data_IF_681229061678
#
_entry.id   IF_681229061678
#
_cell.length_a   1.000
_cell.length_b   1.000
_cell.length_c   1.000
_cell.angle_alpha   90.00
_cell.angle_beta   90.00
_cell.angle_gamma   90.00
#
_symmetry.space_group_name_H-M   'P 1'
#
loop_
_entity.id
_entity.type
_entity.pdbx_description
1 polymer ?
#
# COMPACT_ATOMS: atom_id res chain seq x y z
N UNK A 1 59.60 32.04 26.43
CA UNK A 1 58.71 30.98 26.65
C UNK A 1 58.66 30.47 25.55
N UNK A 2 59.32 29.13 24.87
CA UNK A 2 59.48 28.50 23.69
C UNK A 2 59.50 26.99 24.38
N UNK A 3 58.52 25.98 24.51
CA UNK A 3 59.09 24.44 24.83
C UNK A 3 59.79 23.95 24.27
N UNK A 4 60.48 22.76 24.67
CA UNK A 4 61.51 22.14 23.77
C UNK A 4 60.69 20.92 23.20
N UNK A 5 61.08 20.51 22.28
CA UNK A 5 60.97 19.75 21.23
C UNK A 5 61.57 17.86 21.71
N UNK A 6 60.41 17.45 22.16
CA UNK A 6 60.56 15.67 22.56
C UNK A 6 60.78 15.30 21.71
N UNK A 7 62.30 14.37 21.47
CA UNK A 7 62.89 12.97 20.86
C UNK A 7 61.99 12.34 20.49
N UNK A 8 61.70 11.56 19.10
CA UNK A 8 61.12 10.04 18.85
C UNK A 8 61.44 9.13 19.03
N UNK A 9 60.92 8.42 20.46
CA UNK A 9 61.27 6.55 20.63
C UNK A 9 60.99 5.75 19.28
N UNK A 10 62.01 5.17 19.01
CA UNK A 10 61.99 4.40 18.07
C UNK A 10 61.53 2.71 18.69
N UNK A 11 60.70 2.43 18.42
CA UNK A 11 59.34 0.98 19.18
C UNK A 11 60.07 0.04 18.57
N UNK A 12 60.67 -0.94 18.19
CA UNK A 12 61.40 -2.13 17.30
C UNK A 12 60.02 -3.07 17.68
N UNK A 13 59.50 -3.42 16.70
CA UNK A 13 58.67 -4.74 16.03
C UNK A 13 59.44 -6.43 16.52
N UNK A 14 58.97 -6.62 17.60
CA UNK A 14 59.53 -8.19 17.56
C UNK A 14 58.24 -8.63 17.22
N UNK A 15 58.29 -9.55 16.25
CA UNK A 15 57.04 -10.44 15.72
C UNK A 15 57.09 -12.10 16.69
N UNK A 16 56.61 -12.43 17.71
CA UNK A 16 56.50 -13.50 17.38
C UNK A 16 56.58 -14.66 16.26
N UNK A 17 57.27 -15.51 16.46
CA UNK A 17 57.29 -17.00 15.42
C UNK A 17 56.15 -17.30 16.27
N UNK A 18 54.92 -17.75 15.14
CA UNK A 18 53.72 -18.72 15.93
C UNK A 18 54.16 -19.96 15.53
N UNK A 19 54.09 -20.86 16.40
CA UNK A 19 54.89 -22.19 16.45
C UNK A 19 53.72 -22.99 15.74
N UNK A 20 54.32 -23.89 14.30
CA UNK A 20 54.19 -24.63 13.36
C UNK A 20 53.27 -26.30 13.67
N UNK A 21 52.65 -26.21 15.45
CA UNK A 21 51.83 -26.67 15.53
C UNK A 21 50.40 -26.48 15.57
N UNK A 22 49.83 -25.35 15.73
CA UNK A 22 48.84 -24.63 15.53
C UNK A 22 47.85 -24.88 13.96
N UNK A 23 49.09 -24.85 13.34
CA UNK A 23 48.67 -24.30 11.78
C UNK A 23 47.77 -25.89 11.60
N UNK A 24 48.03 -27.19 12.11
CA UNK A 24 47.17 -28.39 11.95
C UNK A 24 46.24 -28.60 12.69
N UNK A 25 46.02 -27.97 14.04
CA UNK A 25 45.02 -28.27 14.87
C UNK A 25 43.71 -27.25 13.77
N UNK A 26 44.16 -25.89 13.17
CA UNK A 26 43.49 -24.80 12.92
C UNK A 26 42.82 -25.52 11.48
N UNK A 27 43.59 -26.43 10.46
CA UNK A 27 42.87 -27.29 9.23
C UNK A 27 41.81 -28.35 9.55
N UNK A 28 41.89 -29.07 10.46
CA UNK A 28 41.46 -30.47 10.52
C UNK A 28 39.89 -29.86 11.53
N UNK A 29 39.66 -28.58 12.51
CA UNK A 29 38.28 -27.93 12.65
C UNK A 29 37.42 -27.77 11.36
N UNK A 30 38.24 -26.77 10.59
CA UNK A 30 37.99 -26.14 9.15
C UNK A 30 36.78 -27.22 8.33
N UNK A 31 37.61 -28.33 8.08
CA UNK A 31 37.35 -29.47 7.52
C UNK A 31 36.01 -30.21 8.00
N UNK A 32 36.33 -30.50 8.86
CA UNK A 32 35.09 -31.36 9.93
C UNK A 32 34.07 -30.90 9.44
N UNK A 33 33.77 -28.65 9.70
CA UNK A 33 32.81 -28.50 9.43
C UNK A 33 32.33 -28.47 7.76
N UNK A 34 32.88 -28.67 7.08
CA UNK A 34 32.33 -29.18 5.60
C UNK A 34 31.36 -30.89 5.37
N UNK A 35 31.59 -31.36 6.46
CA UNK A 35 31.08 -33.08 6.40
C UNK A 35 29.87 -33.02 7.58
N UNK A 36 29.76 -32.07 7.85
CA UNK A 36 28.67 -31.90 8.99
C UNK A 36 26.91 -31.87 7.91
N UNK A 37 26.12 -32.72 7.65
CA UNK A 37 24.89 -32.55 6.73
C UNK A 37 24.43 -31.12 8.08
N UNK A 38 24.17 -30.41 7.67
CA UNK A 38 23.62 -29.55 8.47
C UNK A 38 22.10 -29.71 8.66
N UNK A 39 21.28 -30.30 9.22
CA UNK A 39 20.24 -30.03 9.60
C UNK A 39 19.40 -29.18 8.87
N UNK A 40 19.13 -29.47 7.72
CA UNK A 40 18.52 -28.73 6.63
C UNK A 40 17.33 -27.96 8.03
N UNK A 41 16.97 -27.18 7.54
CA UNK A 41 16.14 -25.90 8.72
C UNK A 41 14.87 -26.36 7.67
N UNK A 42 14.57 -27.75 7.72
CA UNK A 42 13.06 -28.49 7.75
C UNK A 42 12.42 -27.38 8.06
N UNK A 43 11.50 -27.04 6.78
CA UNK A 43 10.39 -25.36 6.97
C UNK A 43 9.78 -25.30 8.48
N UNK A 44 10.73 -23.94 8.95
CA UNK A 44 9.76 -24.15 10.16
C UNK A 44 7.93 -23.50 9.24
N UNK A 45 7.30 -23.63 9.87
CA UNK A 45 6.13 -23.38 9.53
C UNK A 45 6.26 -21.71 9.39
N UNK A 46 6.54 -20.91 8.23
CA UNK A 46 6.20 -19.92 8.31
C UNK A 46 5.39 -19.18 8.98
N UNK A 47 5.10 -18.26 10.38
CA UNK A 47 3.96 -18.56 11.09
C UNK A 47 3.20 -18.07 10.75
N UNK A 48 1.88 -18.74 10.55
CA UNK A 48 0.13 -18.39 9.71
C UNK A 48 0.50 -17.00 10.39
N UNK A 49 0.58 -15.82 9.85
CA UNK A 49 1.04 -14.36 10.19
C UNK A 49 -0.90 -14.56 10.25
N UNK A 50 -1.23 -14.29 11.59
CA UNK A 50 -2.64 -14.33 12.08
C UNK A 50 -2.90 -12.74 11.81
N UNK A 51 -3.52 -12.42 10.75
CA UNK A 51 -3.48 -10.99 10.61
C UNK A 51 -4.63 -10.25 11.45
N UNK A 52 -4.92 -9.41 11.68
CA UNK A 52 -5.80 -8.45 12.33
C UNK A 52 -6.79 -8.02 11.87
N UNK A 53 -8.22 -7.48 12.43
CA UNK A 53 -8.93 -7.09 11.44
C UNK A 53 -9.16 -6.09 10.57
N UNK A 54 -8.17 -4.90 10.73
CA UNK A 54 -7.77 -4.15 10.11
C UNK A 54 -7.14 -4.58 8.98
N UNK A 55 -6.13 -5.23 9.38
CA UNK A 55 -5.00 -6.02 8.35
C UNK A 55 -5.73 -6.67 7.02
N UNK A 56 -6.72 -7.50 7.58
CA UNK A 56 -7.83 -7.98 6.78
C UNK A 56 -8.34 -6.72 6.09
N UNK A 57 -8.51 -5.81 6.60
CA UNK A 57 -9.16 -4.53 5.52
C UNK A 57 -8.13 -4.47 4.29
N UNK A 58 -7.23 -3.78 4.72
CA UNK A 58 -5.99 -3.21 3.66
C UNK A 58 -5.86 -4.62 2.92
N UNK A 59 -5.68 -5.64 3.50
CA UNK A 59 -5.44 -6.67 2.14
C UNK A 59 -6.47 -7.33 1.62
N UNK A 60 -7.96 -7.51 1.66
CA UNK A 60 -8.80 -7.51 0.61
C UNK A 60 -8.96 -6.32 -0.34
N UNK A 61 -9.04 -4.64 0.46
CA UNK A 61 -9.52 -4.27 -0.70
C UNK A 61 -8.19 -3.87 -1.47
N UNK A 62 -6.66 -3.74 -1.33
CA UNK A 62 -5.76 -3.96 -1.80
C UNK A 62 -4.93 -4.76 -2.93
N UNK A 63 -6.11 -6.30 -2.35
CA UNK A 63 -6.07 -7.29 -3.56
C UNK A 63 -7.06 -6.68 -4.34
N UNK A 64 -8.32 -6.32 -4.59
CA UNK A 64 -9.16 -5.75 -5.06
C UNK A 64 -8.75 -4.64 -6.56
N UNK A 65 -8.23 -3.82 -5.77
CA UNK A 65 -7.33 -2.49 -6.26
C UNK A 65 -6.27 -3.13 -7.45
N UNK A 66 -5.27 -3.81 -6.96
CA UNK A 66 -3.83 -3.88 -7.68
C UNK A 66 -3.39 -5.49 -7.10
N UNK A 67 -4.41 -6.30 -7.08
CA UNK A 67 -3.88 -8.05 -6.90
C UNK A 67 -3.21 -8.35 -8.42
N UNK A 68 -3.03 -8.00 -9.17
CA UNK A 68 -2.49 -8.01 -10.79
C UNK A 68 -1.33 -6.94 -10.90
N UNK A 69 -0.99 -6.29 -9.99
CA UNK A 69 0.32 -5.40 -10.00
C UNK A 69 1.42 -6.28 -9.31
N UNK A 70 2.79 -5.52 -9.55
CA UNK A 70 3.70 -6.03 -8.73
C UNK A 70 3.99 -5.70 -7.89
N UNK A 71 4.76 -5.97 -6.56
CA UNK A 71 4.72 -5.67 -5.33
C UNK A 71 5.00 -4.27 -4.96
N UNK A 72 5.42 -3.62 -5.78
CA UNK A 72 5.47 -2.40 -5.46
C UNK A 72 4.25 -1.71 -5.84
N UNK A 73 3.21 -1.65 -6.71
CA UNK A 73 1.73 -1.16 -6.85
C UNK A 73 1.16 -1.84 -5.73
N UNK A 74 0.91 -2.97 -5.00
CA UNK A 74 0.25 -3.45 -4.21
C UNK A 74 0.66 -2.96 -2.89
N UNK A 75 2.13 -2.27 -2.70
CA UNK A 75 2.69 -2.08 -1.54
C UNK A 75 2.34 -0.45 -1.37
N UNK A 76 2.47 0.07 -3.12
CA UNK A 76 1.74 1.52 -3.08
C UNK A 76 0.17 1.88 -2.61
N UNK A 77 -0.53 0.76 -2.65
CA UNK A 77 -2.08 1.07 -2.43
C UNK A 77 -2.33 0.77 -0.76
N UNK A 78 -1.26 -0.17 -0.38
CA UNK A 78 -1.47 -0.27 1.53
C UNK A 78 -0.60 1.22 1.78
N UNK A 79 -0.08 1.51 1.76
CA UNK A 79 0.76 2.99 1.30
C UNK A 79 -0.26 4.24 1.77
N UNK A 80 -1.10 4.23 0.78
CA UNK A 80 -2.51 4.98 0.52
C UNK A 80 -3.31 4.90 1.78
N UNK A 81 -3.73 3.64 1.94
CA UNK A 81 -4.75 3.26 3.28
C UNK A 81 -4.14 3.71 4.29
N UNK A 82 -2.79 3.76 4.79
CA UNK A 82 -2.05 4.30 5.75
C UNK A 82 -1.67 5.26 6.00
N UNK A 83 -1.85 5.83 5.22
CA UNK A 83 -1.37 7.43 4.82
C UNK A 83 -2.98 8.09 5.44
N UNK A 84 -3.91 7.67 4.96
CA UNK A 84 -5.31 7.97 5.55
C UNK A 84 -5.64 8.01 6.35
N UNK A 85 -5.26 6.85 7.22
CA UNK A 85 -5.33 6.62 8.26
C UNK A 85 -4.51 8.06 9.59
N UNK A 86 -3.43 8.32 8.77
CA UNK A 86 -2.40 9.52 9.42
C UNK A 86 -3.34 10.92 9.24
N UNK A 87 -3.89 10.64 8.35
CA UNK A 87 -4.23 12.30 8.16
C UNK A 87 -5.60 12.98 8.41
N UNK A 88 -5.58 13.53 8.83
CA UNK A 88 -6.96 13.98 10.04
C UNK A 88 -8.11 14.25 8.96
N UNK A 89 -8.42 14.01 8.00
CA UNK A 89 -9.67 13.94 7.37
C UNK A 89 -10.34 12.74 6.88
N UNK A 90 -9.46 11.78 6.99
CA UNK A 90 -10.46 10.88 7.02
C UNK A 90 -9.92 9.92 8.37
N UNK A 91 -10.97 8.32 8.11
CA UNK A 91 -10.98 7.58 9.62
C UNK A 91 -9.95 6.84 9.80
N UNK A 92 -9.67 7.02 11.06
CA UNK A 92 -8.59 5.98 12.05
C UNK A 92 -8.43 5.03 11.89
N UNK A 93 -9.48 4.20 11.18
CA UNK A 93 -9.09 2.76 11.09
C UNK A 93 -8.93 2.44 10.11
N UNK A 94 -8.66 0.82 9.42
CA UNK A 94 -8.09 1.03 7.83
C UNK A 94 -9.78 0.18 7.66
N UNK A 95 -10.28 -0.65 8.41
CA UNK A 95 -11.75 -0.97 7.83
C UNK A 95 -12.69 0.24 7.56
N UNK A 96 -12.58 1.13 8.61
CA UNK A 96 -13.30 2.72 8.42
C UNK A 96 -13.15 3.40 6.79
N UNK A 97 -11.52 3.52 6.95
CA UNK A 97 -10.85 4.19 5.51
C UNK A 97 -11.50 3.11 4.28
N UNK A 98 -11.69 1.96 4.43
CA UNK A 98 -11.59 1.43 3.00
C UNK A 98 -13.17 1.01 3.00
N UNK A 99 -14.13 1.57 3.97
CA UNK A 99 -15.83 1.21 3.67
C UNK A 99 -15.99 2.45 3.01
N UNK A 100 -15.43 3.72 3.69
CA UNK A 100 -15.68 5.06 3.09
C UNK A 100 -16.84 4.97 2.10
N UNK A 101 -17.99 5.57 1.61
CA UNK A 101 -18.79 5.44 0.32
C UNK A 101 -17.45 5.73 -0.59
N UNK A 102 -17.32 5.09 -2.17
CA UNK A 102 -17.02 5.56 -2.94
C UNK A 102 -15.62 5.64 -3.14
N UNK A 103 -14.99 5.71 -1.90
CA UNK A 103 -13.35 5.35 -2.12
C UNK A 103 -12.69 4.07 -2.90
N UNK A 104 -13.31 3.74 -2.56
CA UNK A 104 -12.83 2.02 -3.21
C UNK A 104 -14.31 1.32 -4.07
N UNK A 105 -13.91 1.38 -5.21
CA UNK A 105 -15.01 1.10 -6.33
C UNK A 105 -14.97 -0.29 -6.37
N UNK A 106 -14.13 -1.06 -6.28
CA UNK A 106 -14.57 -2.67 -5.92
C UNK A 106 -15.14 -2.92 -4.53
N UNK A 107 -15.03 -2.26 -3.98
CA UNK A 107 -16.00 -2.31 -2.35
C UNK A 107 -16.96 -2.15 -2.54
N UNK A 108 -17.57 -1.16 -3.69
CA UNK A 108 -19.30 -0.36 -3.95
C UNK A 108 -19.80 -1.92 -4.89
N UNK A 109 -18.80 -2.14 -5.47
CA UNK A 109 -19.40 -3.05 -6.34
C UNK A 109 -19.76 -4.95 -6.16
N UNK A 110 -18.59 -4.85 -5.28
CA UNK A 110 -18.96 -6.15 -4.19
C UNK A 110 -20.31 -6.46 -2.98
N UNK A 111 -21.22 -7.06 -3.18
CA UNK A 111 -21.67 -7.09 -1.65
C UNK A 111 -21.02 -8.37 -0.65
N UNK A 112 -20.13 -9.45 -1.37
CA UNK A 112 -19.35 -10.53 -0.77
C UNK A 112 -18.45 -9.53 -0.17
N UNK A 113 -17.51 -8.94 -1.30
CA UNK A 113 -16.38 -8.13 -0.51
C UNK A 113 -17.04 -7.10 0.76
N UNK A 114 -17.98 -6.39 0.51
CA UNK A 114 -18.62 -5.41 1.51
C UNK A 114 -19.45 -6.32 2.77
N UNK A 115 -19.44 -7.12 2.89
CA UNK A 115 -20.23 -8.34 3.86
C UNK A 115 -18.92 -8.53 4.87
N UNK A 116 -18.22 -8.98 3.79
CA UNK A 116 -16.44 -9.55 4.77
C UNK A 116 -15.81 -7.65 5.17
N UNK A 117 -16.18 -7.09 4.63
CA UNK A 117 -15.55 -5.82 5.58
C UNK A 117 -16.12 -5.32 6.63
N UNK A 118 -17.78 -5.86 6.60
CA UNK A 118 -18.22 -5.07 7.60
C UNK A 118 -17.65 -6.15 8.92
N UNK A 119 -17.86 -7.39 9.05
CA UNK A 119 -17.04 -8.79 9.40
C UNK A 119 -15.46 -8.88 9.28
N UNK A 120 -14.36 -8.37 9.15
CA UNK A 120 -13.04 -8.50 8.79
C UNK A 120 -12.59 -9.85 9.91
N UNK A 121 -12.88 -9.97 11.27
CA UNK A 121 -12.28 -11.08 12.31
C UNK A 121 -12.88 -12.38 11.50
N UNK A 122 -13.91 -12.19 11.27
CA UNK A 122 -14.73 -13.48 10.81
C UNK A 122 -14.65 -13.95 9.37
N UNK A 123 -13.86 -12.89 8.48
CA UNK A 123 -13.93 -13.46 7.16
C UNK A 123 -12.95 -13.81 6.18
N UNK A 124 -13.02 -15.10 5.60
CA UNK A 124 -12.11 -15.79 4.84
C UNK A 124 -11.86 -15.03 3.59
N UNK A 125 -10.94 -14.10 3.48
CA UNK A 125 -10.49 -13.43 2.35
C UNK A 125 -10.44 -14.03 1.26
N UNK A 126 -10.09 -14.96 0.49
CA UNK A 126 -10.05 -15.76 -0.44
C UNK A 126 -11.89 -15.99 -1.13
N UNK A 127 -12.75 -16.18 0.16
CA UNK A 127 -14.11 -16.20 -0.34
C UNK A 127 -14.32 -14.86 -0.28
N UNK A 128 -14.09 -13.93 0.34
CA UNK A 128 -14.51 -12.17 0.34
C UNK A 128 -14.34 -11.67 -1.18
N UNK A 129 -13.35 -12.19 -1.88
CA UNK A 129 -12.00 -11.97 -2.98
C UNK A 129 -13.01 -12.48 -4.32
N UNK A 130 -13.88 -13.78 -3.99
CA UNK A 130 -14.39 -14.57 -4.94
C UNK A 130 -14.71 -14.17 -6.28
N UNK A 131 -15.44 -13.15 -6.50
CA UNK A 131 -15.79 -12.06 -7.68
C UNK A 131 -14.84 -11.33 -8.31
N UNK A 132 -13.16 -11.70 -8.12
CA UNK A 132 -12.65 -11.09 -8.77
C UNK A 132 -11.28 -11.88 -8.95
N UNK A 133 -11.67 -13.18 -8.86
CA UNK A 133 -10.53 -14.63 -9.67
C UNK A 133 -9.47 -14.39 -8.44
N UNK A 134 -9.45 -15.25 -7.87
CA UNK A 134 -8.45 -14.80 -6.37
C UNK A 134 -7.28 -15.52 -7.00
N UNK A 135 -6.12 -14.99 -7.06
CA UNK A 135 -4.89 -15.98 -7.00
C UNK A 135 -4.14 -15.47 -5.31
N UNK A 136 -4.54 -17.32 -4.91
CA UNK A 136 -3.95 -17.23 -3.48
C UNK A 136 -2.11 -16.93 -3.60
N UNK A 137 -1.47 -17.04 -4.48
CA UNK A 137 -0.11 -16.30 -4.16
C UNK A 137 -0.03 -15.08 -3.98
N UNK A 138 -0.91 -14.11 -5.02
CA UNK A 138 -1.13 -12.60 -4.89
C UNK A 138 -1.01 -12.09 -3.71
N UNK A 139 -2.49 -12.89 -3.03
CA UNK A 139 -2.82 -12.29 -1.77
C UNK A 139 -2.48 -12.73 -0.55
N UNK A 140 -1.74 -14.24 -0.84
CA UNK A 140 -0.79 -14.49 0.21
C UNK A 140 0.33 -13.41 0.21
N UNK A 141 1.11 -13.04 -0.46
CA UNK A 141 2.29 -11.80 -0.57
C UNK A 141 1.78 -10.64 0.03
N UNK A 142 0.25 -9.92 -0.48
CA UNK A 142 -0.18 -8.81 0.23
C UNK A 142 -0.84 -8.96 1.42
N UNK A 143 -0.98 -10.16 2.11
CA UNK A 143 -0.90 -10.70 3.50
C UNK A 143 0.19 -10.31 4.09
N UNK A 144 1.63 -10.64 3.35
CA UNK A 144 2.63 -10.60 4.19
C UNK A 144 3.27 -9.51 4.43
N UNK A 145 3.34 -8.69 3.17
CA UNK A 145 3.03 -6.96 3.24
C UNK A 145 2.62 -5.99 4.16
N UNK A 146 1.16 -6.98 4.07
CA UNK A 146 0.21 -6.04 5.50
C UNK A 146 0.76 -6.25 6.46
N UNK A 147 1.39 -7.57 6.93
CA UNK A 147 1.45 -8.09 8.23
C UNK A 147 3.38 -7.34 8.43
N UNK A 148 3.61 -6.69 7.98
CA UNK A 148 5.14 -6.30 8.06
C UNK A 148 4.97 -5.17 8.35
N UNK A 149 3.90 -4.14 8.31
CA UNK A 149 3.71 -3.11 8.59
C UNK A 149 4.13 -2.38 7.56
N UNK A 150 3.98 -0.53 8.16
CA UNK A 150 4.95 0.13 7.02
C UNK A 150 6.19 0.28 6.53
N UNK A 151 7.12 -0.36 7.79
CA UNK A 151 8.42 -0.46 8.08
C UNK A 151 8.60 -2.08 7.39
N UNK A 152 7.80 -2.76 7.04
CA UNK A 152 8.09 -4.10 6.67
C UNK A 152 8.67 -4.01 4.88
N UNK A 153 10.23 -4.15 4.97
CA UNK A 153 10.78 -4.63 3.33
C UNK A 153 10.77 -6.19 3.20
N UNK A 154 9.78 -6.37 2.24
CA UNK A 154 10.08 -7.65 1.70
C UNK A 154 10.62 -7.13 0.06
N UNK A 155 12.16 -7.55 0.39
CA UNK A 155 13.07 -7.78 -0.76
C UNK A 155 13.37 -6.60 -1.64
N UNK A 156 14.42 -5.65 -0.86
CA UNK A 156 15.07 -4.93 -1.64
C UNK A 156 14.71 -3.57 -2.78
N UNK A 157 14.47 -2.48 -2.06
CA UNK A 157 14.21 -1.65 -2.72
C UNK A 157 12.45 -0.62 -2.53
N UNK A 158 12.55 0.67 -2.46
CA UNK A 158 13.10 1.91 -2.60
C UNK A 158 13.71 2.33 -1.46
N UNK A 159 14.59 3.56 -1.59
CA UNK A 159 15.16 4.23 -0.39
C UNK A 159 14.21 4.89 0.26
N UNK A 160 12.72 5.17 -0.28
CA UNK A 160 12.03 5.70 0.29
C UNK A 160 10.86 4.84 1.69
N UNK A 161 10.74 4.82 2.73
CA UNK A 161 9.61 4.57 3.46
C UNK A 161 8.46 3.99 2.95
N UNK A 162 7.92 5.21 2.26
CA UNK A 162 6.68 5.50 1.48
C UNK A 162 7.09 5.37 0.12
N UNK A 163 6.55 4.59 -0.96
CA UNK A 163 6.91 4.75 -2.29
C UNK A 163 5.96 5.92 -2.87
N UNK A 164 4.91 6.04 -2.57
CA UNK A 164 4.05 7.41 -3.14
C UNK A 164 4.29 8.37 -2.70
N UNK A 165 5.24 8.91 -1.72
CA UNK A 165 5.21 10.17 -1.57
C UNK A 165 4.28 10.52 -0.73
N UNK A 166 3.94 10.29 0.25
CA UNK A 166 2.82 11.01 0.89
C UNK A 166 1.53 10.77 0.49
N UNK A 167 1.04 9.74 -1.13
CA UNK A 167 -0.44 10.24 -1.59
C UNK A 167 -1.41 9.16 -1.32
N UNK A 168 -2.60 10.27 -1.02
CA UNK A 168 -3.76 10.18 -0.48
C UNK A 168 -4.87 10.10 -1.11
N UNK A 169 -4.53 9.94 -2.62
CA UNK A 169 -5.56 9.47 -3.67
C UNK A 169 -4.61 8.69 -4.89
N UNK A 170 -5.25 7.70 -5.79
CA UNK A 170 -4.63 6.74 -7.12
C UNK A 170 -5.87 7.09 -7.55
N UNK A 171 -5.59 6.65 -8.99
CA UNK A 171 -6.43 6.28 -10.02
C UNK A 171 -5.71 5.31 -11.19
N UNK A 172 -6.18 4.42 -11.83
CA UNK A 172 -5.67 3.93 -13.19
C UNK A 172 -6.34 4.63 -14.26
N UNK A 173 -5.67 5.35 -15.06
CA UNK A 173 -5.90 6.79 -16.27
C UNK A 173 -7.03 5.77 -16.63
N UNK A 174 -6.11 4.61 -17.48
CA UNK A 174 -6.73 3.56 -18.35
C UNK A 174 -8.02 2.96 -18.21
N UNK A 175 -9.17 3.18 -16.71
CA UNK A 175 -9.58 2.06 -16.35
C UNK A 175 -10.91 2.48 -15.49
N UNK A 176 -10.43 4.38 -15.15
CA UNK A 176 -10.91 5.42 -14.66
C UNK A 176 -12.01 5.88 -15.67
N UNK A 177 -12.95 6.93 -14.55
CA UNK A 177 -14.57 7.51 -15.41
C UNK A 177 -13.83 9.16 -15.59
N UNK A 178 -13.65 9.16 -17.31
CA UNK A 178 -13.58 10.37 -17.98
C UNK A 178 -14.27 11.60 -16.91
N UNK A 179 -15.11 11.46 -16.30
CA UNK A 179 -16.01 12.53 -15.60
C UNK A 179 -15.75 12.77 -14.36
N UNK A 180 -14.41 11.84 -14.25
CA UNK A 180 -13.98 12.33 -12.76
C UNK A 180 -11.96 12.69 -12.92
N UNK A 181 -11.95 12.99 -14.28
CA UNK A 181 -10.68 13.09 -14.39
C UNK A 181 -10.26 14.41 -14.26
N UNK A 182 -10.77 15.61 -14.38
CA UNK A 182 -11.12 16.99 -14.02
C UNK A 182 -10.62 17.51 -12.84
N UNK A 183 -11.17 16.44 -11.53
CA UNK A 183 -10.87 16.28 -10.29
C UNK A 183 -9.29 16.26 -9.95
N UNK A 184 -9.18 15.02 -10.24
CA UNK A 184 -8.42 14.37 -9.76
C UNK A 184 -6.55 14.95 -10.61
N UNK A 185 -6.99 15.37 -11.65
CA UNK A 185 -6.27 16.42 -12.86
C UNK A 185 -5.40 17.38 -11.86
N UNK A 186 -6.76 18.44 -11.12
CA UNK A 186 -5.99 19.48 -9.95
C UNK A 186 -5.08 18.91 -8.88
N UNK A 187 -5.41 17.91 -8.41
CA UNK A 187 -4.10 17.31 -7.51
C UNK A 187 -2.56 17.28 -7.75
N UNK A 188 -2.06 17.24 -6.72
CA UNK A 188 -0.39 17.40 -6.98
C UNK A 188 0.15 15.85 -7.14
N UNK A 189 0.14 15.58 -8.61
CA UNK A 189 0.79 14.09 -8.46
C UNK A 189 2.20 13.87 -8.16
N UNK A 190 2.44 12.56 -7.22
CA UNK A 190 3.52 12.52 -6.34
C UNK A 190 4.03 10.97 -7.19
N UNK A 191 3.58 9.95 -7.31
CA UNK A 191 4.64 8.90 -8.08
C UNK A 191 3.30 8.48 -9.46
N UNK A 192 3.91 7.46 -9.93
CA UNK A 192 3.37 6.54 -11.06
C UNK A 192 4.22 5.44 -11.02
N UNK A 193 3.22 3.94 -10.48
CA UNK A 193 4.08 2.59 -10.31
C UNK A 193 2.79 1.75 -10.83
N UNK A 194 3.58 1.23 -11.58
CA UNK A 194 2.51 0.00 -12.35
C UNK A 194 1.43 0.60 -13.16
N UNK A 195 0.31 0.42 -13.08
CA UNK A 195 -0.95 0.99 -14.05
C UNK A 195 -1.46 1.83 -12.87
N UNK A 196 -0.93 2.31 -12.13
CA UNK A 196 -1.63 3.84 -11.25
C UNK A 196 -0.51 5.07 -11.49
N UNK A 197 -1.47 6.23 -11.36
CA UNK A 197 -0.90 7.39 -11.07
C UNK A 197 -1.63 7.83 -9.31
N UNK A 198 -0.63 7.98 -8.52
CA UNK A 198 -0.74 8.55 -7.26
C UNK A 198 -0.50 10.30 -6.91
N UNK A 199 -1.37 10.63 -6.18
CA UNK A 199 -1.44 11.76 -5.61
C UNK A 199 -2.13 12.53 -4.46
N UNK A 200 -1.35 13.33 -4.47
CA UNK A 200 -2.31 14.49 -3.07
C UNK A 200 -2.47 16.12 -2.57
N UNK A 201 -3.03 16.44 -2.52
CA UNK A 201 -3.22 18.23 -2.00
C UNK A 201 -1.98 18.37 -2.04
N UNK A 202 -2.40 19.62 -2.56
CA UNK A 202 -1.06 20.66 -2.60
C UNK A 202 -0.91 21.46 -1.22
N UNK A 203 0.01 21.97 -1.01
CA UNK A 203 0.29 22.41 0.40
C UNK A 203 -0.45 24.10 0.42
N UNK A 204 -0.70 24.42 1.77
CA UNK A 204 -1.21 26.26 1.12
C UNK A 204 -0.13 27.09 0.41
N UNK A 205 -0.52 27.79 -0.58
CA UNK A 205 0.77 28.33 -1.00
C UNK A 205 1.63 27.81 -2.15
N UNK A 206 1.43 26.30 -1.81
CA UNK A 206 2.15 25.63 -3.30
C UNK A 206 1.90 25.90 -4.03
N UNK A 207 2.86 26.16 -4.89
CA UNK A 207 2.35 26.76 -7.04
C UNK A 207 2.00 24.79 -7.64
N UNK A 208 0.55 25.00 -8.25
CA UNK A 208 0.44 24.28 -8.98
C UNK A 208 1.99 23.42 -9.91
N UNK A 209 2.19 22.55 -9.73
CA UNK A 209 3.26 21.82 -11.00
C UNK A 209 2.34 21.04 -12.59
N UNK A 210 1.50 21.37 -12.61
CA UNK A 210 0.52 21.37 -14.04
C UNK A 210 -0.68 19.67 -13.57
N UNK A 211 -0.98 19.51 -14.21
CA UNK A 211 -1.69 18.36 -14.48
C UNK A 211 -1.29 16.82 -13.88
N UNK A 212 -2.15 16.45 -12.55
CA UNK A 212 -1.92 14.99 -12.81
C UNK A 212 -2.28 14.20 -13.60
N UNK A 213 -2.80 14.62 -14.27
CA UNK A 213 -3.43 13.59 -15.60
C UNK A 213 -3.75 14.11 -16.70
N UNK A 214 -3.73 13.41 -17.81
CA UNK A 214 -3.57 13.59 -19.27
C UNK A 214 -5.00 13.30 -19.43
N UNK A 215 -6.68 14.33 -19.24
CA UNK A 215 -7.78 13.69 -19.52
C UNK A 215 -8.50 13.57 -20.97
N UNK A 216 -7.49 14.11 -21.74
CA UNK A 216 -7.80 13.88 -23.41
C UNK A 216 -7.36 12.33 -23.60
N UNK A 217 -5.97 11.70 -22.75
CA UNK A 217 -5.80 10.35 -22.70
C UNK A 217 -6.93 9.13 -22.08
N UNK A 218 -7.21 9.64 -20.81
CA UNK A 218 -8.36 8.88 -20.05
C UNK A 218 -9.46 8.99 -20.89
N UNK A 219 -10.24 9.95 -21.66
CA UNK A 219 -11.46 9.78 -22.38
C UNK A 219 -10.56 8.84 -23.68
N UNK A 220 -9.90 8.58 -24.07
CA UNK A 220 -9.56 7.91 -25.21
C UNK A 220 -9.47 6.35 -24.93
N UNK A 221 -8.64 6.35 -23.44
CA UNK A 221 -8.21 4.42 -23.15
C UNK A 221 -9.83 4.12 -22.58
N UNK A 222 -10.73 5.33 -21.98
CA UNK A 222 -11.96 4.44 -21.25
C UNK A 222 -12.62 4.13 -22.91
N UNK A 223 -12.45 4.99 -23.69
CA UNK A 223 -13.58 4.29 -25.08
C UNK A 223 -12.99 2.92 -25.54
N UNK A 224 -11.57 2.56 -25.58
CA UNK A 224 -10.84 1.93 -26.22
C UNK A 224 -11.11 0.41 -25.36
N UNK A 225 -11.04 0.82 -23.98
CA UNK A 225 -11.78 -0.61 -23.09
C UNK A 225 -13.38 -1.12 -23.30
N UNK A 226 -14.48 0.70 -23.42
CA UNK A 226 -15.28 -0.03 -23.31
C UNK A 226 -15.58 -0.80 -24.62
N UNK A 227 -14.76 -0.41 -25.79
CA UNK A 227 -15.05 -1.39 -26.90
C UNK A 227 -14.59 -2.73 -26.94
N UNK A 228 -13.64 -3.06 -26.39
CA UNK A 228 -12.79 -4.01 -25.89
C UNK A 228 -13.56 -4.87 -24.87
N UNK A 229 -14.67 -4.48 -24.12
CA UNK A 229 -15.58 -5.69 -23.21
C UNK A 229 -16.76 -4.89 -23.62
N UNK A 230 -17.47 -5.42 -24.60
CA UNK A 230 -18.96 -5.01 -25.03
C UNK A 230 -19.82 -5.86 -24.01
N UNK A 231 -19.62 -5.68 -23.12
CA UNK A 231 -20.60 -6.08 -22.36
C UNK A 231 -22.21 -5.45 -21.85
N UNK A 232 -22.64 -5.46 -23.08
CA UNK A 232 -24.38 -4.60 -22.77
C UNK A 232 -24.60 -3.49 -21.70
N UNK A 233 -25.38 -2.22 -22.48
CA UNK A 233 -25.89 -1.20 -21.67
C UNK A 233 -27.65 -1.71 -21.64
N UNK A 234 -28.03 -2.72 -20.93
CA UNK A 234 -28.81 -3.04 -20.69
C UNK A 234 -28.14 -4.11 -19.50
N UNK A 235 -28.74 -3.99 -18.32
CA UNK A 235 -28.61 -4.69 -17.09
C UNK A 235 -28.64 -6.01 -16.74
N UNK A 236 -27.27 -6.88 -16.98
CA UNK A 236 -27.18 -7.62 -15.89
C UNK A 236 -25.72 -7.96 -15.66
N UNK A 237 -24.77 -7.88 -14.94
CA UNK A 237 -23.73 -8.75 -14.31
C UNK A 237 -22.47 -8.82 -15.65
N UNK A 238 -21.80 -7.75 -15.66
CA UNK A 238 -20.29 -7.25 -15.69
C UNK A 238 -19.79 -7.75 -14.47
N UNK A 239 -18.51 -8.41 -15.17
CA UNK A 239 -17.43 -8.78 -13.38
C UNK A 239 -16.86 -7.25 -13.96
N UNK A 240 -17.35 -6.42 -15.03
CA UNK A 240 -16.46 -4.69 -14.62
C UNK A 240 -17.67 -4.18 -15.40
N UNK A 241 -18.63 -3.60 -15.05
CA UNK A 241 -19.97 -3.05 -16.09
C UNK A 241 -19.79 -1.55 -15.99
N UNK A 242 -19.56 -0.87 -17.15
CA UNK A 242 -19.55 0.04 -17.26
C UNK A 242 -20.32 1.79 -16.46
N UNK A 243 -21.85 1.10 -16.00
CA UNK A 243 -22.57 1.47 -15.13
C UNK A 243 -22.65 2.38 -13.69
N UNK A 244 -20.92 1.76 -13.50
CA UNK A 244 -20.49 1.72 -12.02
C UNK A 244 -20.19 2.68 -11.17
N UNK A 245 -20.14 4.23 -11.77
CA UNK A 245 -20.00 4.97 -11.93
C UNK A 245 -20.63 6.40 -10.48
N UNK A 246 -20.54 5.81 -9.41
CA UNK A 246 -21.65 6.64 -8.74
C UNK A 246 -21.24 8.11 -7.83
N UNK A 247 -21.67 9.30 -7.76
CA UNK A 247 -21.36 10.67 -7.51
C UNK A 247 -20.59 10.50 -6.26
N UNK A 248 -19.40 11.20 -6.10
CA UNK A 248 -18.68 11.55 -4.79
C UNK A 248 -20.05 12.82 -4.10
N UNK A 249 -20.31 11.91 -2.73
CA UNK A 249 -20.71 12.96 -1.63
C UNK A 249 -20.15 14.30 -1.73
N UNK A 250 -21.05 15.08 -2.38
CA UNK A 250 -20.50 16.61 -2.51
C UNK A 250 -20.20 17.25 -1.17
N UNK A 251 -20.63 16.29 -0.34
CA UNK A 251 -20.78 17.43 1.62
C UNK A 251 -19.77 17.10 1.73
N UNK A 252 -18.38 16.53 1.31
CA UNK A 252 -16.96 16.30 1.71
C UNK A 252 -16.40 17.58 0.88
N UNK A 253 -16.78 18.32 0.40
CA UNK A 253 -16.50 18.89 -1.18
C UNK A 253 -16.39 20.83 -0.87
N UNK A 254 -17.16 21.07 0.27
CA UNK A 254 -17.22 22.46 0.46
C UNK A 254 -15.80 22.64 0.89
N UNK A 255 -15.84 24.04 -0.28
CA UNK A 255 -15.08 25.30 -0.49
C UNK A 255 -14.14 25.67 0.94
N UNK A 256 -13.02 26.62 0.67
CA UNK A 256 -12.34 26.66 2.68
C UNK A 256 -13.68 27.84 3.20
N UNK A 257 -13.48 26.83 4.43
CA UNK A 257 -14.02 27.42 5.70
C UNK A 257 -14.17 26.25 6.47
N UNK A 258 -13.59 26.69 7.74
CA UNK A 258 -13.21 26.34 8.95
C UNK A 258 -15.00 26.17 9.48
N UNK A 259 -15.48 24.48 9.46
CA UNK A 259 -16.09 24.28 11.08
C UNK A 259 -16.76 22.71 11.02
N UNK A 260 -16.06 22.24 11.94
CA UNK A 260 -16.54 21.01 12.01
C UNK A 260 -17.11 20.69 13.86
N UNK A 261 -18.62 20.96 14.22
CA UNK A 261 -19.20 19.93 15.11
C UNK A 261 -20.63 19.28 15.13
N UNK A 262 -20.21 18.12 13.97
CA UNK A 262 -20.93 17.31 14.24
C UNK A 262 -20.85 16.29 15.10
N UNK A 263 -21.59 15.81 15.93
CA UNK A 263 -21.33 13.68 16.04
C UNK A 263 -22.24 13.30 15.48
N UNK A 264 -22.05 11.82 15.83
CA UNK A 264 -21.92 10.53 14.78
C UNK A 264 -22.76 9.45 16.03
N UNK A 265 -24.18 9.09 16.12
CA UNK A 265 -24.36 8.54 16.74
C UNK A 265 -24.47 6.86 16.28
N UNK A 266 -23.98 6.54 16.74
CA UNK A 266 -23.76 5.16 16.61
C UNK A 266 -24.81 4.09 17.03
N UNK A 267 -25.67 4.43 17.80
CA UNK A 267 -26.91 3.29 17.91
C UNK A 267 -28.25 3.49 16.94
N UNK A 268 -28.27 4.96 16.84
CA UNK A 268 -28.86 5.24 15.28
C UNK A 268 -28.77 5.03 13.83
N UNK A 269 -27.50 5.49 14.09
CA UNK A 269 -26.81 6.03 12.38
C UNK A 269 -27.13 6.85 12.27
N UNK A 270 -27.24 7.88 12.25
CA UNK A 270 -27.62 9.06 12.05
C UNK A 270 -26.64 10.08 12.49
N UNK A 271 -26.39 10.78 11.26
CA UNK A 271 -24.97 12.00 11.41
C UNK A 271 -26.02 13.69 11.69
N UNK A 272 -26.17 13.88 12.73
CA UNK A 272 -26.38 15.16 13.60
C UNK A 272 -25.85 16.11 13.68
N UNK A 273 -25.54 16.83 12.52
CA UNK A 273 -25.30 18.57 12.02
C UNK A 273 -25.08 18.72 13.22
N UNK A 274 -24.74 19.82 13.66
CA UNK A 274 -24.49 20.73 14.71
C UNK A 274 -24.20 21.96 14.21
N UNK A 275 -24.81 22.89 15.29
CA UNK A 275 -24.78 24.07 14.53
C UNK A 275 -23.76 25.01 14.68
N UNK A 276 -23.65 25.62 13.36
CA UNK A 276 -22.43 26.38 13.06
C UNK A 276 -23.16 27.94 13.67
#
# INVERSE_FOLDING_TARGET
>A
MIPPVSPAVHMASTRPAASARYLKLAALILLASLLMPHPGRAGEPSPSTTLTADQKCIAMVTYAEAGGEGELGRRAVIQVIRNRMDDPRFAKSACDVVRAPGEFQPVTMSKRLRDALANPAKADMASALADFGVDRTALDEIARLVALGPNGVASAGPTSPDSTDGALFFVNPHLMDPAKCSWFAKLKRTAAIGGHVFMTSYAPGESSTGPALDCSQVAKDWAAFQKANPIRARGKRHPINPDWLVPIDRSVIAEGGTCSTGTYDPETRTYQKGDC
#
